data_IF_793419400661
#
_entry.id   IF_793419400661
#
_cell.length_a   1.000
_cell.length_b   1.000
_cell.length_c   1.000
_cell.angle_alpha   90.00
_cell.angle_beta   90.00
_cell.angle_gamma   90.00
#
_symmetry.space_group_name_H-M   'P 1'
#
loop_
_entity.id
_entity.type
_entity.pdbx_description
1 polymer ?
#
# COMPACT_ATOMS: atom_id res chain seq x y z
N UNK A 1 -11.53 7.50 -18.18
CA UNK A 1 -11.69 8.73 -16.44
C UNK A 1 -13.31 8.79 -16.47
N UNK A 2 -13.94 9.59 -17.62
CA UNK A 2 -15.18 9.04 -16.87
C UNK A 2 -15.75 7.52 -16.20
N UNK A 3 -15.85 6.69 -16.64
CA UNK A 3 -16.26 5.44 -16.02
C UNK A 3 -15.89 5.57 -14.39
N UNK A 4 -14.39 5.92 -14.37
CA UNK A 4 -13.98 5.63 -12.72
C UNK A 4 -14.47 6.56 -12.22
N UNK A 5 -14.36 8.06 -12.57
CA UNK A 5 -15.20 8.96 -11.87
C UNK A 5 -16.49 8.57 -11.67
N UNK A 6 -17.53 7.82 -12.72
CA UNK A 6 -18.88 7.59 -12.63
C UNK A 6 -19.12 6.34 -10.91
N UNK A 7 -18.57 5.45 -11.18
CA UNK A 7 -18.42 4.52 -10.21
C UNK A 7 -17.94 4.86 -9.01
N UNK A 8 -16.74 5.70 -8.67
CA UNK A 8 -16.50 6.71 -7.86
C UNK A 8 -17.31 7.26 -7.17
N UNK A 9 -18.73 8.01 -7.89
CA UNK A 9 -19.01 9.33 -6.99
C UNK A 9 -20.43 7.68 -6.94
N UNK A 10 -21.06 7.01 -7.30
CA UNK A 10 -22.10 5.86 -7.51
C UNK A 10 -21.81 5.09 -5.88
N UNK A 11 -20.48 4.62 -5.53
CA UNK A 11 -20.11 4.07 -4.62
C UNK A 11 -20.26 4.53 -3.38
N UNK A 12 -19.75 6.32 -3.17
CA UNK A 12 -19.97 7.05 -2.30
C UNK A 12 -21.18 7.00 -1.75
N UNK A 13 -22.71 6.70 -2.10
CA UNK A 13 -23.58 6.51 -2.08
C UNK A 13 -23.98 5.23 -1.54
N UNK A 14 -23.52 4.18 -1.82
CA UNK A 14 -23.97 3.21 -1.43
C UNK A 14 -23.74 2.84 0.41
N UNK A 15 -23.87 1.65 0.64
CA UNK A 15 -24.10 1.05 1.72
C UNK A 15 -22.86 0.37 1.92
N UNK A 16 -22.46 0.41 3.44
CA UNK A 16 -20.93 -0.29 3.57
C UNK A 16 -20.94 -1.84 3.49
N UNK A 17 -20.02 -2.23 3.15
CA UNK A 17 -19.75 -4.09 3.21
C UNK A 17 -19.29 -4.28 4.69
N UNK A 18 -20.80 -5.21 4.51
CA UNK A 18 -19.91 -5.90 5.97
C UNK A 18 -19.74 -7.22 5.57
N UNK A 19 -18.97 -7.68 6.79
CA UNK A 19 -18.30 -9.11 6.30
C UNK A 19 -17.84 -10.15 7.99
N UNK A 20 -17.49 -11.03 7.97
CA UNK A 20 -16.58 -11.34 9.31
C UNK A 20 -15.17 -11.95 8.99
N UNK A 21 -14.06 -10.99 10.04
CA UNK A 21 -13.19 -11.67 10.59
C UNK A 21 -12.53 -12.65 11.42
N UNK A 22 -11.96 -13.61 10.52
CA UNK A 22 -11.83 -15.05 11.71
C UNK A 22 -10.54 -15.10 11.69
N UNK A 23 -9.81 -15.23 12.90
CA UNK A 23 -8.22 -15.54 13.33
C UNK A 23 -8.72 -16.98 13.84
N UNK A 24 -7.45 -18.20 13.82
CA UNK A 24 -7.76 -19.39 14.37
C UNK A 24 -5.94 -19.76 14.76
N UNK A 25 -6.05 -19.93 15.58
CA UNK A 25 -4.54 -19.77 16.12
C UNK A 25 -4.31 -21.31 16.59
N UNK A 26 -3.31 -21.75 16.00
CA UNK A 26 -3.31 -23.73 15.95
C UNK A 26 -1.63 -23.76 16.93
N UNK A 27 -2.41 -24.06 18.20
CA UNK A 27 -1.07 -25.48 18.69
C UNK A 27 0.02 -26.14 18.44
N UNK A 28 0.35 -26.37 18.47
CA UNK A 28 1.63 -27.86 18.29
C UNK A 28 2.80 -27.80 18.55
N UNK A 29 3.33 -29.42 19.28
CA UNK A 29 4.36 -29.59 19.96
C UNK A 29 5.37 -29.96 18.82
N UNK A 30 6.56 -29.07 18.71
CA UNK A 30 7.67 -29.69 18.27
C UNK A 30 8.30 -31.10 18.44
N UNK A 31 9.01 -31.89 17.35
CA UNK A 31 9.43 -33.17 17.64
C UNK A 31 10.53 -33.16 18.86
N UNK A 32 11.45 -31.87 19.23
CA UNK A 32 12.44 -31.53 19.88
C UNK A 32 11.80 -31.19 21.29
N UNK A 33 10.14 -31.13 21.83
CA UNK A 33 9.35 -31.08 22.60
C UNK A 33 9.07 -29.11 22.70
N UNK A 34 9.32 -28.62 21.80
CA UNK A 34 9.16 -26.85 21.96
C UNK A 34 7.67 -26.94 21.48
N UNK A 35 7.20 -25.87 22.45
CA UNK A 35 5.50 -25.81 21.66
C UNK A 35 6.01 -24.58 20.50
N UNK A 36 4.93 -24.62 19.46
CA UNK A 36 4.84 -23.65 18.19
C UNK A 36 3.54 -23.14 18.12
N UNK A 37 2.88 -21.84 17.61
CA UNK A 37 1.91 -21.44 17.55
C UNK A 37 2.05 -21.09 16.07
N UNK A 38 0.79 -21.48 15.00
CA UNK A 38 0.78 -20.96 13.37
C UNK A 38 -0.68 -19.97 13.92
N UNK A 39 -1.00 -19.46 12.88
CA UNK A 39 -1.78 -18.33 12.73
C UNK A 39 -2.40 -18.54 11.42
N UNK A 40 -3.68 -18.67 11.13
CA UNK A 40 -3.74 -18.21 9.87
C UNK A 40 -5.60 -17.04 10.40
N UNK A 41 -5.38 -15.93 9.12
CA UNK A 41 -6.52 -15.06 9.27
C UNK A 41 -6.94 -14.72 7.90
N UNK A 42 -8.62 -14.98 7.96
CA UNK A 42 -9.49 -15.18 7.34
C UNK A 42 -10.38 -13.76 7.40
N UNK A 43 -11.35 -13.65 5.99
CA UNK A 43 -12.03 -12.57 5.76
C UNK A 43 -12.94 -12.51 4.58
N UNK A 44 -13.72 -12.55 4.87
CA UNK A 44 -14.88 -13.07 4.16
C UNK A 44 -16.01 -12.06 4.62
N UNK A 45 -16.89 -11.24 2.92
CA UNK A 45 -17.63 -10.38 2.52
C UNK A 45 -19.02 -10.97 2.56
N UNK A 46 -19.80 -10.57 3.83
CA UNK A 46 -21.58 -11.21 3.35
C UNK A 46 -21.95 -10.17 3.12
N UNK A 47 -21.66 -8.99 2.71
CA UNK A 47 -22.95 -8.46 1.88
C UNK A 47 -21.60 -6.73 1.34
N UNK A 48 -21.61 -6.96 0.01
CA UNK A 48 -20.35 -6.43 -0.91
C UNK A 48 -20.29 -4.51 -0.80
N UNK A 49 -21.97 -4.48 -0.23
CA UNK A 49 -22.05 -2.80 -0.46
C UNK A 49 -21.31 -1.88 -1.45
N UNK A 50 -20.77 -1.15 -1.23
CA UNK A 50 -20.12 -0.08 -2.25
C UNK A 50 -18.96 -0.56 -2.87
N UNK A 51 -18.74 -2.23 -2.70
CA UNK A 51 -17.63 -2.97 -3.42
C UNK A 51 -17.89 -3.50 -4.44
N UNK A 52 -18.84 -3.38 -4.76
CA UNK A 52 -20.14 -3.98 -5.80
C UNK A 52 -19.86 -2.57 -7.15
N UNK A 53 -19.74 -1.54 -6.88
CA UNK A 53 -19.50 -0.50 -7.97
C UNK A 53 -18.21 0.09 -8.20
N UNK A 54 -17.03 -0.31 -6.50
CA UNK A 54 -15.88 0.03 -7.38
C UNK A 54 -14.93 -0.06 -6.01
N UNK A 55 -13.69 -0.80 -6.65
CA UNK A 55 -12.76 -1.15 -5.29
C UNK A 55 -11.55 -0.43 -5.75
N UNK A 56 -10.74 -0.28 -4.55
CA UNK A 56 -9.47 1.09 -5.12
C UNK A 56 -8.47 0.29 -5.07
N UNK A 57 -7.28 0.28 -6.53
CA UNK A 57 -6.59 -0.79 -6.48
C UNK A 57 -5.08 -0.31 -6.12
N UNK A 58 -4.60 -0.82 -6.07
CA UNK A 58 -3.09 -1.00 -5.30
C UNK A 58 -2.01 -0.93 -6.69
N UNK A 59 -0.93 0.09 -5.40
CA UNK A 59 0.12 0.21 -6.73
C UNK A 59 1.44 -0.69 -6.71
N UNK A 60 1.18 -1.57 -5.31
CA UNK A 60 2.40 -3.51 -5.00
C UNK A 60 1.23 -4.01 -5.95
N UNK A 61 1.37 -4.86 -6.82
CA UNK A 61 0.76 -5.70 -7.39
C UNK A 61 0.89 -7.11 -6.53
N UNK A 62 1.46 -6.69 -4.99
CA UNK A 62 0.93 -8.18 -4.06
C UNK A 62 0.12 -7.97 -2.98
N UNK A 63 -0.25 -6.45 -2.87
CA UNK A 63 -1.70 -5.81 -2.00
C UNK A 63 -2.81 -6.67 -1.95
N UNK A 64 -3.12 -6.78 -0.61
CA UNK A 64 -4.57 -7.38 -0.96
C UNK A 64 -5.35 -6.37 -1.12
N UNK A 65 -6.11 -6.17 -1.86
CA UNK A 65 -7.67 -5.79 -2.29
C UNK A 65 -8.63 -5.58 -1.14
N UNK A 66 -9.43 -4.73 -1.42
CA UNK A 66 -10.36 -4.72 -0.23
C UNK A 66 -11.59 -6.01 -0.14
N UNK A 67 -11.81 -6.31 -1.49
CA UNK A 67 -12.66 -7.43 -1.55
C UNK A 67 -12.28 -8.87 -1.99
N UNK A 68 -10.84 -8.85 -1.55
CA UNK A 68 -10.05 -9.95 -1.71
C UNK A 68 -10.87 -11.33 -0.38
N UNK A 69 -11.48 -12.00 -0.30
CA UNK A 69 -11.93 -12.97 0.49
C UNK A 69 -10.86 -13.62 0.57
N UNK A 70 -10.36 -14.19 1.89
CA UNK A 70 -9.71 -15.65 2.30
C UNK A 70 -10.66 -16.44 3.05
N UNK A 71 -11.26 -17.36 2.72
CA UNK A 71 -12.14 -18.24 3.47
C UNK A 71 -11.25 -18.95 4.09
N UNK A 72 -11.72 -19.31 5.81
CA UNK A 72 -10.93 -20.51 6.57
C UNK A 72 -12.61 -21.67 6.46
N UNK A 73 -12.41 -22.96 7.12
CA UNK A 73 -13.09 -24.09 7.41
C UNK A 73 -13.71 -23.28 8.68
N UNK A 74 -15.00 -24.07 8.57
CA UNK A 74 -15.91 -23.60 10.59
C UNK A 74 -14.95 -24.77 11.15
N UNK A 75 -13.96 -24.38 12.28
CA UNK A 75 -13.69 -25.30 13.86
C UNK A 75 -14.01 -25.01 14.73
N UNK A 76 -13.66 -25.79 15.43
CA UNK A 76 -13.77 -25.09 17.23
C UNK A 76 -12.91 -25.53 17.91
N UNK A 77 -12.80 -24.71 19.16
CA UNK A 77 -11.83 -24.80 20.23
C UNK A 77 -11.60 -26.79 20.19
N UNK A 78 -10.31 -26.84 20.10
CA UNK A 78 -9.92 -28.38 20.22
C UNK A 78 -10.03 -29.12 19.64
N UNK A 79 -10.30 -28.88 18.19
CA UNK A 79 -10.80 -29.95 17.01
C UNK A 79 -9.09 -30.15 16.44
N UNK A 80 -9.11 -31.84 16.40
CA UNK A 80 -7.41 -32.07 16.19
C UNK A 80 -7.48 -31.93 14.72
N UNK A 81 -6.25 -31.25 14.80
CA UNK A 81 -5.66 -31.12 12.96
C UNK A 81 -4.50 -31.98 12.73
N UNK A 82 -4.16 -32.45 11.38
CA UNK A 82 -2.78 -33.38 11.09
C UNK A 82 -2.38 -32.36 10.19
N UNK A 83 -0.60 -31.82 10.59
CA UNK A 83 -0.29 -31.32 9.27
C UNK A 83 0.24 -31.79 8.12
N UNK A 84 -0.34 -31.95 6.97
CA UNK A 84 -0.29 -32.32 5.46
C UNK A 84 1.04 -32.24 5.47
N UNK A 85 1.71 -30.70 5.13
CA UNK A 85 3.17 -30.16 4.58
C UNK A 85 3.61 -29.31 5.68
N UNK A 86 4.71 -29.37 5.97
CA UNK A 86 5.65 -28.35 6.69
C UNK A 86 6.82 -27.88 5.99
N UNK A 87 6.41 -26.36 5.29
CA UNK A 87 7.62 -26.00 4.41
C UNK A 87 8.42 -24.49 5.43
N UNK A 88 9.38 -24.23 5.01
CA UNK A 88 10.27 -23.72 5.67
C UNK A 88 10.38 -22.28 4.69
N UNK A 89 9.76 -21.35 5.03
CA UNK A 89 9.98 -20.20 4.29
C UNK A 89 10.78 -19.18 5.09
N UNK A 90 11.73 -18.67 3.90
CA UNK A 90 12.93 -17.23 4.39
C UNK A 90 12.01 -16.36 3.67
N UNK A 91 12.42 -15.24 4.73
CA UNK A 91 11.99 -14.17 4.53
C UNK A 91 13.30 -12.99 4.35
N UNK A 92 13.21 -12.07 4.03
CA UNK A 92 14.43 -10.66 3.63
C UNK A 92 13.88 -9.29 3.90
N UNK A 93 14.00 -8.59 4.50
CA UNK A 93 13.35 -7.08 4.60
C UNK A 93 14.28 -6.64 3.13
N UNK A 94 12.60 -6.12 2.66
CA UNK A 94 12.76 -5.02 1.55
C UNK A 94 13.14 -3.69 1.75
N UNK A 95 13.77 -2.85 1.02
CA UNK A 95 13.50 -1.56 1.20
C UNK A 95 12.57 -0.90 0.86
N UNK A 96 12.60 0.16 1.61
CA UNK A 96 11.36 1.14 1.10
C UNK A 96 11.13 1.29 -0.24
N UNK A 97 9.69 1.55 -0.65
CA UNK A 97 9.73 1.17 -1.90
C UNK A 97 9.83 2.55 -2.64
N UNK A 98 10.17 2.69 -3.65
CA UNK A 98 10.11 3.92 -4.52
C UNK A 98 8.95 4.83 -4.78
N UNK A 99 8.80 5.94 -4.76
CA UNK A 99 7.44 6.98 -5.23
C UNK A 99 7.19 6.21 -6.69
N UNK A 100 5.83 6.38 -6.62
CA UNK A 100 5.26 6.19 -8.33
C UNK A 100 4.34 7.33 -8.47
N UNK A 101 4.38 8.22 -9.59
CA UNK A 101 3.04 9.13 -9.66
C UNK A 101 2.34 9.57 -8.20
N UNK A 102 1.33 8.21 -8.26
CA UNK A 102 0.51 8.51 -7.72
C UNK A 102 0.85 8.89 -5.92
N UNK A 103 1.77 7.74 -5.67
CA UNK A 103 2.35 8.01 -4.04
C UNK A 103 3.01 9.34 -3.73
N UNK A 104 3.73 9.61 -5.06
CA UNK A 104 4.50 10.68 -4.79
C UNK A 104 3.32 12.06 -4.64
N UNK A 105 1.89 12.38 -5.41
CA UNK A 105 1.12 12.99 -5.01
C UNK A 105 0.18 12.71 -3.89
N UNK A 106 0.50 11.56 -3.08
CA UNK A 106 -0.26 11.49 -2.12
C UNK A 106 0.49 11.80 -1.23
N UNK A 107 2.12 12.27 -1.36
CA UNK A 107 2.90 12.38 0.23
C UNK A 107 3.51 13.79 -0.22
N UNK A 108 2.67 14.81 -1.59
CA UNK A 108 2.79 15.88 -1.40
C UNK A 108 1.63 16.55 -1.00
N UNK A 109 0.49 15.83 -1.14
CA UNK A 109 -0.69 16.29 -0.10
C UNK A 109 -0.47 16.14 1.16
N UNK A 110 -0.29 15.03 1.90
CA UNK A 110 0.09 14.78 3.38
C UNK A 110 0.62 15.76 3.92
N UNK A 111 2.00 16.11 3.09
CA UNK A 111 2.94 17.57 3.36
C UNK A 111 2.35 18.90 3.21
N UNK A 112 1.27 18.95 2.68
CA UNK A 112 0.47 20.07 2.29
C UNK A 112 1.32 20.90 1.24
N UNK A 113 2.29 20.60 0.76
CA UNK A 113 3.40 20.96 -0.36
C UNK A 113 2.40 20.08 -1.83
N UNK A 114 1.99 22.07 -2.77
CA UNK A 114 1.42 21.86 -3.84
C UNK A 114 -0.56 21.81 -3.89
N UNK A 115 -0.97 21.97 -4.72
CA UNK A 115 -2.54 21.88 -4.75
C UNK A 115 -3.44 21.28 -6.09
N UNK A 116 -4.10 20.89 -5.82
CA UNK A 116 -4.64 20.55 -7.44
C UNK A 116 -4.46 20.40 -8.43
N UNK A 117 -4.17 22.10 -8.76
CA UNK A 117 -3.73 22.50 -9.96
C UNK A 117 -2.11 22.25 -10.38
N UNK A 118 -1.66 22.01 -9.37
CA UNK A 118 -0.37 22.40 -9.21
C UNK A 118 0.63 20.57 -9.21
N UNK A 119 -0.27 19.94 -9.01
CA UNK A 119 0.40 18.38 -8.86
C UNK A 119 1.26 17.42 -10.60
N UNK A 120 0.29 17.77 -11.14
CA UNK A 120 0.65 17.23 -12.35
C UNK A 120 1.63 18.15 -13.12
N UNK A 121 1.46 19.57 -12.95
CA UNK A 121 3.07 20.20 -13.30
C UNK A 121 4.24 19.97 -12.50
N UNK A 122 4.35 19.85 -10.99
CA UNK A 122 5.28 19.63 -10.58
C UNK A 122 6.21 18.20 -11.19
N UNK A 123 5.07 16.98 -11.09
CA UNK A 123 5.57 15.76 -11.87
C UNK A 123 6.57 15.91 -12.91
N UNK A 124 5.77 16.85 -14.13
CA UNK A 124 5.75 16.77 -15.49
C UNK A 124 7.40 17.66 -15.44
N UNK A 125 7.18 18.81 -14.65
CA UNK A 125 8.88 19.92 -14.44
C UNK A 125 10.21 18.85 -14.12
N UNK A 126 9.73 18.19 -12.95
CA UNK A 126 11.06 17.06 -12.25
C UNK A 126 11.36 16.49 -13.55
N UNK A 127 10.12 15.87 -14.31
CA UNK A 127 10.56 14.73 -14.88
C UNK A 127 11.24 15.26 -16.19
N UNK A 128 10.87 16.46 -16.87
CA UNK A 128 11.29 17.03 -18.10
C UNK A 128 12.64 17.76 -18.03
N UNK A 129 12.98 18.00 -16.81
CA UNK A 129 14.06 18.39 -16.61
C UNK A 129 15.32 17.77 -16.32
N UNK A 130 14.90 16.41 -16.16
CA UNK A 130 15.73 15.49 -16.25
C UNK A 130 16.24 14.94 -14.50
N UNK A 131 15.51 15.84 -13.37
CA UNK A 131 16.18 15.41 -12.52
C UNK A 131 15.14 14.20 -11.26
N UNK A 132 14.10 13.62 -12.50
CA UNK A 132 13.85 12.26 -12.16
C UNK A 132 13.78 11.86 -13.46
N UNK A 133 13.55 10.95 -14.03
CA UNK A 133 13.38 9.35 -14.60
C UNK A 133 12.44 8.04 -14.27
N UNK A 134 11.54 7.79 -15.11
CA UNK A 134 10.54 6.70 -14.64
C UNK A 134 11.28 5.49 -15.16
N UNK A 135 11.19 4.21 -13.76
CA UNK A 135 11.76 3.01 -14.30
C UNK A 135 10.46 2.40 -14.18
N UNK A 136 9.67 1.92 -14.58
CA UNK A 136 8.49 0.94 -14.84
C UNK A 136 8.07 2.17 -14.53
N UNK A 137 7.18 1.85 -13.19
CA UNK A 137 6.06 3.09 -12.55
C UNK A 137 7.23 3.57 -11.76
N UNK A 138 8.01 3.54 -11.19
CA UNK A 138 8.93 3.92 -10.33
C UNK A 138 9.59 4.83 -10.74
N UNK A 139 9.45 6.26 -9.85
CA UNK A 139 10.48 7.79 -10.02
C UNK A 139 12.04 7.56 -9.09
N UNK A 140 13.08 7.33 -10.29
CA UNK A 140 14.02 7.42 -9.66
C UNK A 140 14.79 8.91 -10.05
N UNK A 141 15.59 9.59 -8.90
CA UNK A 141 16.39 10.62 -9.17
C UNK A 141 17.46 10.13 -9.84
N UNK A 142 18.08 11.24 -10.89
CA UNK A 142 19.09 11.05 -11.48
C UNK A 142 20.66 11.62 -10.64
N UNK A 143 21.48 11.84 -10.80
CA UNK A 143 22.82 12.10 -9.99
C UNK A 143 23.03 13.81 -10.21
N UNK A 144 22.04 14.19 -11.44
CA UNK A 144 21.92 15.88 -10.84
C UNK A 144 21.00 15.99 -9.88
N UNK A 145 19.83 15.44 -9.58
CA UNK A 145 19.48 15.61 -8.33
C UNK A 145 19.82 15.68 -7.11
N UNK A 146 20.76 14.76 -6.98
CA UNK A 146 21.71 14.50 -5.87
C UNK A 146 22.49 15.96 -5.81
N UNK A 147 23.04 16.40 -6.79
CA UNK A 147 24.06 17.57 -6.98
C UNK A 147 23.21 18.61 -6.67
N UNK A 148 21.82 18.70 -6.76
CA UNK A 148 21.20 19.98 -6.70
C UNK A 148 20.76 20.51 -5.30
N UNK A 149 19.91 18.70 -4.95
CA UNK A 149 18.99 18.73 -3.14
C UNK A 149 20.34 19.38 -2.50
N UNK A 150 21.43 18.66 -2.87
CA UNK A 150 22.89 18.65 -1.59
C UNK A 150 22.93 20.19 -1.36
N UNK A 151 23.16 20.87 -2.80
CA UNK A 151 23.31 22.06 -2.92
C UNK A 151 22.65 23.03 -2.28
N UNK A 152 21.06 22.83 -2.40
CA UNK A 152 20.29 23.56 -1.81
C UNK A 152 20.39 23.21 -0.42
N UNK A 153 20.08 22.17 0.45
CA UNK A 153 19.99 22.05 1.79
C UNK A 153 21.20 22.65 2.53
N UNK A 154 22.59 22.46 1.96
CA UNK A 154 23.67 23.11 2.62
C UNK A 154 23.65 24.29 2.51
N UNK A 155 22.82 25.41 1.48
CA UNK A 155 23.42 26.20 1.16
C UNK A 155 22.08 27.41 1.71
N UNK A 156 21.22 27.10 1.59
CA UNK A 156 19.70 27.10 1.38
C UNK A 156 18.62 26.30 1.65
N UNK A 157 19.15 25.58 2.62
CA UNK A 157 17.92 24.64 3.50
C UNK A 157 16.61 25.18 3.66
N UNK A 158 16.46 26.93 4.01
CA UNK A 158 15.29 26.86 4.31
C UNK A 158 14.11 27.00 2.78
N UNK A 159 14.68 27.17 1.98
CA UNK A 159 14.02 27.27 0.65
C UNK A 159 13.31 25.53 0.40
N UNK A 160 13.91 24.56 0.52
CA UNK A 160 13.95 23.54 0.22
C UNK A 160 12.78 22.57 1.72
N UNK A 161 13.11 23.43 2.56
CA UNK A 161 12.16 22.88 3.84
C UNK A 161 10.77 22.91 3.96
N UNK A 162 10.23 21.22 4.26
CA UNK A 162 9.23 20.85 3.89
C UNK A 162 8.16 22.21 4.75
N UNK A 163 8.07 22.51 6.05
CA UNK A 163 7.38 23.28 6.84
C UNK A 163 7.24 24.58 5.87
N UNK A 164 8.10 25.19 5.74
CA UNK A 164 8.29 26.52 4.98
C UNK A 164 7.56 26.64 3.64
N UNK A 165 7.88 25.34 3.06
CA UNK A 165 6.72 25.14 1.89
C UNK A 165 5.46 24.91 1.81
N UNK A 166 4.61 24.46 2.94
CA UNK A 166 3.81 24.10 3.29
C UNK A 166 2.61 25.51 3.41
N UNK A 167 3.58 26.16 4.20
CA UNK A 167 2.68 27.52 4.93
C UNK A 167 2.72 28.73 3.39
#
# INVERSE_FOLDING_TARGET
LYELIWKRTVASQMKDATGNSVTVKIGGRASDGRDAEFSASGKTITFHGFMKAYVEGADDPNAELDDRERRLPQVAEGDALTADEITVDGHATKPPARYTEASLVKELEEREIGRPSTYASIIGTILDRGYVFKKGTALVPSFLSFAVVNLLEKHFGRLVDYDFTAR
#
